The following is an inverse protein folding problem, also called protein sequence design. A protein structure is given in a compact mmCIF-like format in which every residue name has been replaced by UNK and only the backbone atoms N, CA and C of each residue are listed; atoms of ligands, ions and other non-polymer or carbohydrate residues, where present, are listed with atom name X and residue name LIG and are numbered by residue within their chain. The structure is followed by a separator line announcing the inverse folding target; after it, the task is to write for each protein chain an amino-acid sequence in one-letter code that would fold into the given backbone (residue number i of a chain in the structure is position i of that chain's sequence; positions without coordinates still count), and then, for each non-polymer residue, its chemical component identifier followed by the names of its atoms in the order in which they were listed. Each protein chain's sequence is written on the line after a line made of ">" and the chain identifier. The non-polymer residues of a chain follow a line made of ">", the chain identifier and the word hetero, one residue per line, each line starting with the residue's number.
data_IF_447551535625
#
_entry.id   IF_447551535625
#
_cell.length_a   1.000
_cell.length_b   1.000
_cell.length_c   1.000
_cell.angle_alpha   90.00
_cell.angle_beta   90.00
_cell.angle_gamma   90.00
#
_symmetry.space_group_name_H-M   'P 1'
#
loop_
_entity.id
_entity.type
_entity.pdbx_description
1 polymer ?
#
# COMPACT_ATOMS: atom_id res chain seq x y z
N UNK A 1 57.03 -44.44 20.63
CA UNK A 1 56.48 -43.47 21.87
C UNK A 1 56.18 -42.40 20.86
N UNK A 2 54.71 -41.33 21.17
CA UNK A 2 53.85 -41.14 21.69
C UNK A 2 52.74 -40.53 20.86
N UNK A 3 51.58 -41.03 21.15
CA UNK A 3 50.35 -41.22 20.31
C UNK A 3 49.68 -40.01 21.50
N UNK A 4 49.36 -38.87 20.55
CA UNK A 4 48.67 -37.56 21.23
C UNK A 4 47.28 -36.98 20.50
N UNK A 5 46.39 -37.74 21.04
CA UNK A 5 45.16 -38.11 20.73
C UNK A 5 44.42 -36.67 21.28
N UNK A 6 43.79 -35.38 19.97
CA UNK A 6 43.30 -34.21 20.89
C UNK A 6 42.04 -34.52 20.27
N UNK A 7 41.20 -34.20 20.95
CA UNK A 7 39.77 -34.62 21.19
C UNK A 7 38.99 -33.34 20.11
N UNK A 8 38.49 -33.28 18.86
CA UNK A 8 37.45 -32.88 18.60
C UNK A 8 36.36 -32.33 18.98
N UNK A 9 35.58 -31.42 19.62
CA UNK A 9 34.77 -31.20 20.51
C UNK A 9 33.79 -30.45 19.26
N UNK A 10 33.06 -31.55 18.58
CA UNK A 10 32.04 -30.82 17.69
C UNK A 10 31.05 -29.85 18.66
N UNK A 11 31.14 -28.75 18.64
CA UNK A 11 29.68 -27.75 19.20
C UNK A 11 28.94 -27.66 18.11
N UNK A 12 27.59 -28.25 18.23
CA UNK A 12 26.57 -28.09 17.99
C UNK A 12 25.78 -26.22 17.90
N UNK A 13 26.17 -25.64 16.73
CA UNK A 13 25.46 -24.40 17.22
C UNK A 13 24.14 -24.23 16.59
N UNK A 14 23.27 -24.57 17.44
CA UNK A 14 21.61 -24.16 17.04
C UNK A 14 21.32 -22.97 16.63
N UNK A 15 22.03 -22.42 15.24
CA UNK A 15 20.61 -21.27 14.61
C UNK A 15 19.97 -21.65 14.85
N UNK A 16 19.33 -20.34 15.81
CA UNK A 16 17.53 -19.97 15.42
C UNK A 16 17.38 -19.15 14.53
N UNK A 17 17.05 -19.74 13.14
CA UNK A 17 16.84 -19.02 11.83
C UNK A 17 15.85 -18.23 12.74
N UNK A 18 15.44 -17.08 12.87
CA UNK A 18 14.46 -15.92 13.01
C UNK A 18 13.88 -16.05 11.83
N UNK A 19 12.48 -16.65 12.16
CA UNK A 19 11.52 -16.45 10.35
C UNK A 19 11.38 -15.31 10.25
N UNK A 20 11.96 -14.47 9.10
CA UNK A 20 11.63 -13.30 9.19
C UNK A 20 10.19 -13.63 7.91
N UNK A 21 9.11 -13.29 8.07
CA UNK A 21 7.93 -13.64 7.22
C UNK A 21 8.34 -12.42 6.84
N UNK A 22 8.12 -12.08 5.29
CA UNK A 22 8.42 -11.08 4.53
C UNK A 22 6.88 -10.35 4.81
N UNK A 23 6.65 -8.97 4.66
CA UNK A 23 5.37 -8.33 4.87
C UNK A 23 4.90 -8.80 3.26
N UNK A 24 3.39 -8.60 3.29
CA UNK A 24 2.91 -8.92 1.81
C UNK A 24 3.17 -7.74 0.69
N UNK A 25 3.44 -8.09 -0.25
CA UNK A 25 3.75 -6.72 -1.19
C UNK A 25 2.66 -5.76 -1.78
N UNK A 26 2.06 -5.23 -0.71
CA UNK A 26 0.89 -4.34 -1.09
C UNK A 26 0.88 -3.42 -1.44
N UNK A 27 2.27 -3.00 -1.16
CA UNK A 27 2.74 -1.22 -1.25
C UNK A 27 3.43 -1.57 -2.95
N UNK A 28 3.72 -2.73 -3.25
CA UNK A 28 4.17 -2.76 -4.72
C UNK A 28 3.05 -2.66 -5.88
N UNK A 29 1.85 -3.59 -5.23
CA UNK A 29 0.98 -3.73 -5.99
C UNK A 29 -0.19 -2.98 -6.05
N UNK A 30 -0.56 -2.03 -5.19
CA UNK A 30 -1.19 -0.06 -4.82
C UNK A 30 -0.11 0.59 -6.07
N UNK A 31 1.31 0.53 -6.10
CA UNK A 31 2.43 1.49 -7.38
C UNK A 31 1.68 1.17 -8.29
N UNK A 32 1.44 0.07 -9.14
CA UNK A 32 1.43 -0.54 -9.63
C UNK A 32 -0.57 -0.50 -10.55
N UNK A 33 -1.02 -0.90 -9.98
CA UNK A 33 -2.25 -0.52 -9.64
C UNK A 33 -3.19 0.83 -9.82
N UNK A 34 -2.44 1.84 -9.61
CA UNK A 34 -2.70 3.43 -9.19
C UNK A 34 -1.97 4.42 -10.18
N UNK A 35 -0.76 3.44 -10.82
CA UNK A 35 0.23 3.99 -11.72
C UNK A 35 1.24 5.26 -10.64
N UNK A 36 1.18 4.78 -9.20
CA UNK A 36 2.15 5.80 -8.31
C UNK A 36 3.32 5.85 -8.67
N UNK A 37 4.10 6.63 -8.36
CA UNK A 37 5.39 7.14 -8.12
C UNK A 37 6.20 5.63 -7.56
N UNK A 38 7.43 5.22 -7.72
CA UNK A 38 7.89 4.41 -7.00
C UNK A 38 8.18 4.70 -5.63
N UNK A 39 8.33 6.09 -5.36
CA UNK A 39 8.56 6.35 -4.54
C UNK A 39 7.58 6.60 -3.28
N UNK A 40 6.01 6.30 -3.49
CA UNK A 40 5.48 6.14 -2.37
C UNK A 40 5.49 5.35 -1.17
N UNK A 41 5.07 6.41 -0.32
CA UNK A 41 5.54 5.80 1.48
C UNK A 41 3.96 4.45 1.49
N UNK A 42 4.62 3.58 3.00
CA UNK A 42 3.81 2.95 3.52
C UNK A 42 2.03 4.39 3.53
N UNK A 43 2.60 5.22 4.14
CA UNK A 43 1.70 6.21 4.50
C UNK A 43 0.23 6.16 3.61
N UNK A 44 0.37 5.64 2.02
CA UNK A 44 -0.56 5.72 1.24
C UNK A 44 -1.94 5.18 1.84
N UNK A 45 -1.39 4.25 2.92
CA UNK A 45 -2.80 3.40 3.54
C UNK A 45 -2.38 3.27 4.54
N UNK A 46 -1.19 3.50 5.04
CA UNK A 46 -1.12 3.25 7.02
C UNK A 46 -1.13 5.15 7.71
N UNK A 47 -0.90 4.47 8.95
CA UNK A 47 -0.37 6.18 9.57
C UNK A 47 1.16 5.86 9.80
N UNK A 48 1.34 4.63 9.88
CA UNK A 48 2.79 4.23 10.15
C UNK A 48 4.00 4.16 8.80
N UNK A 49 4.71 5.27 8.77
CA UNK A 49 5.85 5.27 7.11
C UNK A 49 6.38 3.73 7.29
N UNK A 50 6.88 2.75 7.74
CA UNK A 50 7.13 1.66 7.84
C UNK A 50 5.74 0.60 7.42
N UNK A 51 4.33 1.30 7.38
CA UNK A 51 3.23 0.10 7.06
C UNK A 51 2.45 -0.39 8.72
N UNK A 52 1.57 -1.37 8.69
CA UNK A 52 1.12 -1.99 9.53
C UNK A 52 0.11 -0.72 10.08
N UNK A 53 -0.65 -1.56 11.17
CA UNK A 53 -1.78 -1.14 11.89
C UNK A 53 -0.72 0.35 12.74
N UNK A 54 -1.35 1.43 13.16
CA UNK A 54 -3.02 1.62 12.46
C UNK A 54 -3.34 1.77 11.01
N UNK A 55 -4.24 1.97 10.06
CA UNK A 55 -4.45 2.17 9.19
C UNK A 55 -4.77 4.27 8.91
N UNK A 56 -4.44 4.30 7.89
CA UNK A 56 -5.14 6.08 7.68
C UNK A 56 -6.80 5.89 7.43
N UNK A 57 -7.62 6.90 7.27
CA UNK A 57 -8.88 6.74 6.53
C UNK A 57 -9.42 5.73 5.25
N UNK A 58 -8.55 6.47 4.23
CA UNK A 58 -8.09 5.34 2.83
C UNK A 58 -7.70 4.04 3.11
N UNK A 59 -6.68 4.09 4.18
CA UNK A 59 -6.50 2.30 4.16
C UNK A 59 -7.58 1.42 5.02
N UNK A 60 -8.37 2.09 6.23
CA UNK A 60 -9.24 1.37 6.79
C UNK A 60 -10.54 0.71 5.25
N UNK A 61 -10.95 2.35 4.62
CA UNK A 61 -11.61 1.66 3.35
C UNK A 61 -11.41 0.62 2.92
N UNK A 62 -10.22 0.67 2.15
CA UNK A 62 -9.07 -0.59 1.66
C UNK A 62 -9.27 -1.79 2.23
N UNK A 63 -9.18 -1.63 3.65
CA UNK A 63 -9.21 -2.99 4.72
C UNK A 63 -10.86 -3.29 4.87
N UNK A 64 -11.74 -2.97 4.77
CA UNK A 64 -12.90 -2.88 4.95
C UNK A 64 -13.50 -3.74 3.55
N UNK A 65 -12.77 -3.52 2.63
CA UNK A 65 -13.00 -4.09 1.30
C UNK A 65 -12.29 -5.51 0.77
N UNK A 66 -11.00 -5.64 1.75
CA UNK A 66 -10.72 -6.77 1.55
C UNK A 66 -11.32 -8.08 1.51
N UNK A 67 -11.77 -8.99 0.84
CA UNK A 67 -12.29 -9.69 0.61
C UNK A 67 -11.66 -11.23 -0.67
N UNK A 68 -10.10 -11.09 -0.56
CA UNK A 68 -9.74 -12.36 -0.81
C UNK A 68 -8.28 -11.64 -1.66
N UNK A 69 -8.23 -10.76 -2.28
CA UNK A 69 -7.30 -9.76 -3.21
C UNK A 69 -6.93 -8.23 -2.71
N UNK A 70 -5.74 -8.03 -2.67
CA UNK A 70 -5.25 -6.41 -2.60
C UNK A 70 -5.51 -5.78 -3.60
N UNK A 71 -5.55 -6.26 -4.89
CA UNK A 71 -6.17 -5.87 -6.11
C UNK A 71 -7.78 -5.47 -6.37
N UNK A 72 -8.52 -6.10 -5.46
CA UNK A 72 -9.93 -5.94 -5.58
C UNK A 72 -10.12 -5.40 -4.94
N UNK A 73 -9.25 -5.30 -3.46
CA UNK A 73 -9.98 -4.00 -2.54
C UNK A 73 -9.05 -2.52 -2.72
N UNK A 74 -8.55 -2.63 -3.06
CA UNK A 74 -7.99 -1.53 -3.97
C UNK A 74 -8.89 -0.86 -5.10
N UNK A 75 -9.08 -1.42 -6.05
CA UNK A 75 -10.26 -0.77 -7.16
C UNK A 75 -11.64 -0.57 -6.43
N UNK A 76 -11.88 -1.55 -5.77
CA UNK A 76 -13.38 -0.96 -4.92
C UNK A 76 -13.65 0.08 -3.42
N UNK A 77 -12.79 0.09 -3.07
CA UNK A 77 -11.95 1.69 -2.39
C UNK A 77 -12.52 2.68 -3.26
N UNK A 78 -11.44 2.92 -4.47
CA UNK A 78 -11.88 3.64 -5.32
C UNK A 78 -13.16 4.27 -5.97
N UNK A 79 -13.79 2.85 -6.78
CA UNK A 79 -14.66 2.78 -7.09
C UNK A 79 -16.15 3.32 -6.39
N UNK A 80 -15.80 3.52 -4.83
CA UNK A 80 -16.64 3.67 -3.82
C UNK A 80 -16.97 5.52 -4.04
N UNK A 81 -16.14 5.81 -4.57
CA UNK A 81 -16.28 7.67 -4.84
C UNK A 81 -16.85 8.36 -3.24
N UNK A 82 -15.58 7.58 -2.04
CA UNK A 82 -15.29 8.32 -0.92
C UNK A 82 -14.52 9.82 -1.17
N UNK A 83 -14.39 10.15 -0.08
CA UNK A 83 -13.88 11.66 0.44
C UNK A 83 -13.27 10.70 1.84
N UNK A 84 -12.18 10.23 2.18
CA UNK A 84 -11.93 9.35 2.82
C UNK A 84 -11.65 10.13 4.39
N UNK A 85 -10.48 11.26 3.96
CA UNK A 85 -10.09 12.18 5.28
C UNK A 85 -11.10 13.37 5.05
N UNK A 86 -11.93 13.75 4.32
CA UNK A 86 -12.75 14.65 4.35
C UNK A 86 -12.44 16.31 3.74
N UNK A 87 -11.16 16.17 3.06
CA UNK A 87 -10.19 17.30 2.68
C UNK A 87 -11.65 17.97 1.70
N UNK A 88 -12.76 17.37 0.88
CA UNK A 88 -12.99 18.26 -0.48
C UNK A 88 -13.15 17.14 -1.83
N UNK A 89 -12.06 16.31 -1.74
CA UNK A 89 -11.89 15.02 -2.66
C UNK A 89 -12.05 14.19 -2.88
N UNK A 90 -12.45 13.54 -3.67
CA UNK A 90 -12.75 12.31 -3.36
C UNK A 90 -11.11 11.40 -3.84
N UNK A 91 -11.17 10.35 -3.13
CA UNK A 91 -9.89 9.29 -3.24
C UNK A 91 -9.79 9.21 -5.03
N UNK A 92 -10.52 8.44 -5.37
CA UNK A 92 -10.33 7.69 -6.88
C UNK A 92 -9.21 9.45 -7.67
N UNK A 93 -9.53 11.17 -6.85
CA UNK A 93 -9.42 11.89 -7.96
C UNK A 93 -8.08 12.49 -7.46
N UNK A 94 -7.44 12.14 -5.97
CA UNK A 94 -6.79 12.36 -4.94
C UNK A 94 -5.20 11.66 -5.82
N UNK A 95 -5.57 10.02 -5.86
CA UNK A 95 -4.99 9.09 -6.74
C UNK A 95 -4.68 9.85 -8.00
N UNK A 96 -5.80 10.15 -9.07
CA UNK A 96 -5.44 10.52 -10.55
C UNK A 96 -4.79 12.19 -10.39
N UNK A 97 -4.73 12.37 -9.31
CA UNK A 97 -3.64 13.81 -9.14
C UNK A 97 -2.51 13.99 -8.28
N UNK A 98 -2.09 12.25 -7.99
CA UNK A 98 -0.72 12.05 -6.94
C UNK A 98 -0.64 12.75 -5.60
N UNK A 99 -1.67 12.72 -5.34
CA UNK A 99 -1.64 13.19 -3.93
C UNK A 99 -2.46 11.24 -2.77
N UNK A 100 -2.66 11.86 -1.48
CA UNK A 100 -2.27 11.10 -0.54
C UNK A 100 -3.92 10.74 0.16
N UNK A 101 -4.57 10.18 -0.39
CA UNK A 101 -6.43 10.20 -0.10
C UNK A 101 -6.80 9.24 1.38
N UNK A 102 -6.00 9.71 2.70
CA UNK A 102 -6.14 9.44 3.40
C UNK A 102 -5.83 10.69 4.61
N UNK A 103 -5.05 11.76 3.73
CA UNK A 103 -4.01 12.14 4.62
C UNK A 103 -4.91 13.91 4.24
N UNK A 104 -5.42 15.11 4.93
CA UNK A 104 -6.16 16.16 4.17
C UNK A 104 -5.33 17.09 4.51
N UNK A 105 -3.83 16.90 4.43
CA UNK A 105 -2.79 17.76 4.38
C UNK A 105 -2.15 18.12 2.97
N UNK A 106 -2.69 16.65 2.38
CA UNK A 106 -2.40 16.35 1.08
C UNK A 106 -3.21 16.04 -0.03
N UNK A 107 -3.93 17.68 -0.66
CA UNK A 107 -4.44 17.64 -1.33
C UNK A 107 -4.06 18.29 -2.53
N UNK A 108 -5.26 18.05 -3.71
CA UNK A 108 -4.94 18.20 -5.42
C UNK A 108 -4.63 20.14 -5.50
N UNK A 109 -3.81 20.76 -6.09
CA UNK A 109 -3.83 22.26 -6.25
C UNK A 109 -4.79 22.93 -7.18
N UNK A 110 -5.83 22.27 -7.83
CA UNK A 110 -6.62 22.41 -9.03
C UNK A 110 -7.87 22.39 -8.19
N UNK A 111 -9.21 22.68 -8.53
CA UNK A 111 -10.89 22.32 -8.45
C UNK A 111 -10.67 20.79 -8.55
N UNK A 112 -11.92 20.78 -7.63
CA UNK A 112 -12.31 19.42 -7.63
C UNK A 112 -12.93 18.95 -9.10
N UNK A 113 -13.97 20.12 -9.39
CA UNK A 113 -14.76 19.83 -10.23
C UNK A 113 -13.84 19.80 -11.58
N UNK A 114 -12.81 20.53 -12.27
CA UNK A 114 -11.97 20.39 -12.54
C UNK A 114 -11.28 19.61 -12.78
N UNK A 115 -10.77 18.79 -12.05
CA UNK A 115 -9.92 17.35 -11.76
C UNK A 115 -11.17 16.37 -12.16
N UNK A 116 -11.98 15.96 -11.86
CA UNK A 116 -13.19 14.95 -11.90
C UNK A 116 -13.61 15.10 -13.87
N UNK A 117 -13.79 16.10 -13.96
CA UNK A 117 -14.00 16.14 -15.60
C UNK A 117 -12.36 15.47 -16.27
N UNK A 118 -11.06 15.97 -15.73
CA UNK A 118 -10.21 15.48 -16.23
C UNK A 118 -9.86 13.62 -16.26
N UNK A 119 -10.35 13.74 -14.99
CA UNK A 119 -10.83 12.06 -14.49
C UNK A 119 -11.20 11.32 -15.40
N UNK A 120 -12.82 11.64 -15.69
CA UNK A 120 -13.72 11.12 -16.45
C UNK A 120 -12.99 10.82 -17.96
N UNK A 121 -12.58 12.56 -18.27
CA UNK A 121 -12.16 11.99 -19.61
C UNK A 121 -10.85 11.22 -19.77
N UNK A 122 -9.95 11.02 -19.46
CA UNK A 122 -8.92 9.88 -19.04
C UNK A 122 -9.69 8.53 -18.63
N UNK A 123 -10.55 8.20 -18.70
CA UNK A 123 -11.70 6.82 -18.83
C UNK A 123 -12.15 6.83 -16.73
N UNK A 124 -11.87 7.56 -15.60
CA UNK A 124 -12.17 7.16 -14.50
C UNK A 124 -11.99 5.97 -13.62
N UNK A 125 -12.53 5.62 -13.21
CA UNK A 125 -11.79 4.32 -11.73
C UNK A 125 -11.67 3.60 -12.84
N UNK A 126 -11.89 3.42 -14.32
CA UNK A 126 -11.48 1.74 -15.12
C UNK A 126 -9.94 1.58 -15.07
N UNK A 127 -9.52 3.37 -15.36
CA UNK A 127 -7.75 2.97 -15.00
C UNK A 127 -7.02 2.39 -13.97
N UNK A 128 -7.93 2.13 -13.23
CA UNK A 128 -7.67 1.33 -11.98
C UNK A 128 -8.02 -0.15 -11.90
N UNK A 129 -8.43 -0.54 -12.71
CA UNK A 129 -9.51 -1.88 -12.61
C UNK A 129 -8.21 -2.89 -12.76
N UNK A 130 -8.17 -3.97 -11.54
CA UNK A 130 -7.22 -4.96 -11.81
C UNK A 130 -6.95 -5.73 -12.96
N UNK A 131 -5.79 -5.72 -13.40
CA UNK A 131 -5.71 -6.68 -14.24
C UNK A 131 -6.04 -8.09 -14.53
N UNK A 132 -6.85 -8.93 -15.46
CA UNK A 132 -7.57 -10.12 -14.99
C UNK A 132 -6.64 -11.45 -15.19
#
# INVERSE_FOLDING_TARGET
>A
MKKILTWVLLGSATVLLSLALARPPYRTQAVQQFHLSPGVTCQFCHVNANGGAPWNPFGELVRANFKGTINAALYEALKAMKDSDGDGYLDALEVFAGTLPGSPDSKPLVDAAFLKANFDKAGGVDLYKPAQ
#
